data_IF_387879457283
#
_entry.id   IF_387879457283
#
_cell.length_a   1.000
_cell.length_b   1.000
_cell.length_c   1.000
_cell.angle_alpha   90.00
_cell.angle_beta   90.00
_cell.angle_gamma   90.00
#
_symmetry.space_group_name_H-M   'P 1'
#
loop_
_entity.id
_entity.type
_entity.pdbx_description
1 polymer ?
#
# COMPACT_ATOMS: atom_id res chain seq x y z
N UNK A 1 8.23 8.40 20.48
CA UNK A 1 7.32 8.07 19.40
C UNK A 1 5.82 8.52 19.66
N UNK A 2 5.39 9.45 19.49
CA UNK A 2 4.52 10.64 19.23
C UNK A 2 2.62 10.07 19.42
N UNK A 3 2.00 9.60 19.40
CA UNK A 3 0.68 9.09 19.81
C UNK A 3 -0.56 9.71 19.08
N UNK A 4 0.26 11.41 18.10
CA UNK A 4 -0.15 12.14 17.17
C UNK A 4 -0.04 11.04 15.37
N UNK A 5 1.01 10.50 15.36
CA UNK A 5 1.24 10.03 13.73
C UNK A 5 0.16 8.34 13.44
N UNK A 6 -0.57 8.12 14.55
CA UNK A 6 -0.96 7.12 14.12
C UNK A 6 -2.75 7.77 13.91
N UNK A 7 -2.91 9.15 13.54
CA UNK A 7 -4.23 9.57 12.50
C UNK A 7 -4.39 9.62 11.42
N UNK A 8 -2.97 9.93 10.86
CA UNK A 8 -2.93 9.65 9.56
C UNK A 8 -3.12 8.54 8.42
N UNK A 9 -3.07 7.51 9.20
CA UNK A 9 -3.17 6.37 8.97
C UNK A 9 -4.59 5.77 8.69
N UNK A 10 -5.16 6.53 9.46
CA UNK A 10 -6.40 5.96 9.98
C UNK A 10 -7.77 6.53 8.55
N UNK A 11 -7.52 7.33 7.67
CA UNK A 11 -8.56 7.84 6.99
C UNK A 11 -8.21 7.31 5.65
N UNK A 12 -7.54 6.46 5.41
CA UNK A 12 -7.14 5.65 4.22
C UNK A 12 -8.76 5.25 3.16
N UNK A 13 -8.87 5.69 2.10
CA UNK A 13 -10.03 5.43 1.30
C UNK A 13 -9.57 3.51 0.61
N UNK A 14 -10.37 2.90 1.37
CA UNK A 14 -10.79 1.20 0.92
C UNK A 14 -12.02 0.95 0.72
N UNK A 15 -12.73 -0.03 -0.26
CA UNK A 15 -13.55 -0.37 -0.62
C UNK A 15 -14.24 -1.54 0.52
N UNK A 16 -15.26 -2.05 0.63
CA UNK A 16 -15.81 -3.07 1.97
C UNK A 16 -15.36 -4.36 1.35
N UNK A 17 -15.39 -4.76 -0.34
CA UNK A 17 -14.97 -6.09 -0.71
C UNK A 17 -13.08 -6.36 0.03
N UNK A 18 -12.58 -4.82 0.30
CA UNK A 18 -10.88 -5.54 0.58
C UNK A 18 -11.07 -5.81 1.69
N UNK A 19 -11.95 -5.10 2.71
CA UNK A 19 -11.71 -5.11 3.83
C UNK A 19 -12.34 -6.56 4.61
N UNK A 20 -13.40 -7.08 3.49
CA UNK A 20 -13.70 -8.76 4.12
C UNK A 20 -12.87 -9.52 3.61
N UNK A 21 -11.81 -9.43 2.43
CA UNK A 21 -11.00 -10.30 2.14
C UNK A 21 -9.52 -10.24 2.88
N UNK A 22 -9.47 -8.65 3.45
CA UNK A 22 -8.35 -8.91 3.96
C UNK A 22 -8.78 -9.50 5.60
N UNK A 23 -9.78 -9.45 6.40
CA UNK A 23 -10.30 -9.96 7.83
C UNK A 23 -10.54 -11.71 7.42
N UNK A 24 -10.73 -11.93 6.17
CA UNK A 24 -10.93 -13.48 5.87
C UNK A 24 -12.45 -13.71 6.06
N UNK A 25 -13.03 -12.36 6.22
CA UNK A 25 -14.70 -12.38 6.77
C UNK A 25 -15.81 -12.22 6.21
N UNK A 26 -16.99 -12.22 6.22
CA UNK A 26 -18.03 -11.99 5.57
C UNK A 26 -18.78 -10.77 5.91
N UNK A 27 -19.30 -10.47 4.56
CA UNK A 27 -20.39 -9.00 4.42
C UNK A 27 -21.97 -9.94 5.44
N UNK A 28 -21.88 -9.15 6.14
CA UNK A 28 -23.33 -9.69 6.91
C UNK A 28 -24.50 -8.81 6.50
N UNK A 29 -23.83 -7.42 6.77
CA UNK A 29 -24.85 -6.17 5.84
C UNK A 29 -24.20 -4.94 5.13
N UNK A 30 -24.94 -4.62 3.99
CA UNK A 30 -24.26 -3.81 3.36
C UNK A 30 -23.83 -3.50 1.66
N UNK A 31 -23.21 -2.84 0.92
CA UNK A 31 -22.88 -2.99 -0.10
C UNK A 31 -20.88 -3.22 -0.19
N UNK A 32 -20.62 -4.44 -0.88
CA UNK A 32 -19.34 -4.74 -1.26
C UNK A 32 -18.76 -3.90 -1.82
N UNK A 33 -19.24 -2.87 -2.88
CA UNK A 33 -18.74 -2.06 -3.53
C UNK A 33 -18.44 -0.72 -3.11
N UNK A 34 -19.21 -0.59 -1.89
CA UNK A 34 -19.13 0.93 -0.47
C UNK A 34 -17.52 1.45 -0.28
N UNK A 35 -17.62 2.68 -0.71
CA UNK A 35 -16.29 3.15 -0.35
C UNK A 35 -16.25 3.70 0.71
N UNK A 36 -15.06 3.60 2.38
CA UNK A 36 -14.77 4.53 2.98
C UNK A 36 -13.79 5.44 2.96
N UNK A 37 -14.04 6.39 2.69
CA UNK A 37 -13.56 7.37 2.30
C UNK A 37 -13.50 8.52 3.73
N UNK A 38 -13.93 8.20 4.25
CA UNK A 38 -14.21 9.28 5.97
C UNK A 38 -13.98 7.99 6.77
N UNK A 39 -13.44 8.94 7.99
CA UNK A 39 -13.57 7.86 9.10
C UNK A 39 -12.28 7.86 9.63
N UNK A 40 -12.17 6.84 10.82
CA UNK A 40 -10.94 6.60 11.36
C UNK A 40 -11.34 5.17 11.56
N UNK A 41 -10.15 4.23 11.47
CA UNK A 41 -10.11 2.86 12.05
C UNK A 41 -10.35 3.12 13.64
N UNK A 42 -11.09 2.11 14.66
CA UNK A 42 -10.89 2.58 16.02
C UNK A 42 -11.18 0.90 16.55
N UNK A 43 -10.48 0.54 17.67
CA UNK A 43 -11.16 -0.94 18.56
C UNK A 43 -12.10 -0.62 19.46
N UNK A 44 -13.16 -0.63 19.60
CA UNK A 44 -13.83 -0.26 20.90
C UNK A 44 -13.96 -1.85 22.18
N UNK A 45 -12.95 -1.23 22.62
CA UNK A 45 -12.30 -2.00 24.28
C UNK A 45 -13.15 -0.90 25.13
N UNK A 46 -13.52 0.12 25.45
CA UNK A 46 -14.36 0.71 26.25
C UNK A 46 -15.74 0.43 26.48
N UNK A 47 -16.51 0.63 27.46
CA UNK A 47 -18.11 0.57 28.00
C UNK A 47 -18.64 1.66 26.77
N UNK A 48 -19.84 2.02 26.62
CA UNK A 48 -20.92 2.43 25.59
C UNK A 48 -20.25 3.68 25.98
N UNK A 49 -20.83 4.47 27.10
CA UNK A 49 -20.70 5.39 27.56
C UNK A 49 -19.26 6.37 27.40
N UNK A 50 -18.14 5.44 27.34
CA UNK A 50 -17.13 6.05 26.74
C UNK A 50 -16.74 6.08 25.55
N UNK A 51 -17.70 5.30 24.87
CA UNK A 51 -16.99 4.95 23.29
C UNK A 51 -18.39 6.79 22.52
N UNK A 52 -18.84 6.60 22.87
CA UNK A 52 -20.00 7.73 22.24
C UNK A 52 -19.23 9.25 22.08
N UNK A 53 -17.81 9.39 23.59
CA UNK A 53 -17.35 10.78 23.12
C UNK A 53 -16.23 10.36 22.12
N UNK A 54 -15.99 9.15 21.21
CA UNK A 54 -14.49 9.51 20.71
C UNK A 54 -15.45 8.79 19.29
N UNK A 55 -16.02 8.10 19.26
CA UNK A 55 -16.94 7.67 17.67
C UNK A 55 -17.07 8.68 17.32
N UNK A 56 -17.38 8.66 15.87
CA UNK A 56 -17.87 9.85 14.75
C UNK A 56 -18.44 9.14 13.41
N UNK A 57 -19.23 9.89 12.95
CA UNK A 57 -19.74 9.54 11.54
C UNK A 57 -18.80 9.29 11.02
N UNK A 58 -19.16 7.75 10.01
CA UNK A 58 -17.91 7.48 9.58
C UNK A 58 -16.86 6.30 9.52
N UNK A 59 -16.77 6.87 11.02
CA UNK A 59 -15.67 5.40 11.52
C UNK A 59 -15.79 4.14 11.13
N UNK A 60 -15.12 3.19 11.34
CA UNK A 60 -15.05 1.70 11.22
C UNK A 60 -14.41 1.27 12.66
N UNK A 61 -15.22 0.67 13.17
CA UNK A 61 -15.19 0.37 14.63
C UNK A 61 -15.49 -1.55 15.11
N UNK A 62 -14.02 -1.69 15.27
CA UNK A 62 -13.68 -3.04 15.47
C UNK A 62 -14.26 -3.45 16.84
N UNK A 63 -15.25 -4.33 16.96
CA UNK A 63 -15.96 -4.48 18.19
C UNK A 63 -16.09 -6.32 18.13
N UNK A 64 -16.25 -6.73 19.34
CA UNK A 64 -16.43 -8.13 20.04
C UNK A 64 -18.05 -8.05 19.79
N UNK A 65 -18.44 -9.55 21.06
CA UNK A 65 -19.69 -9.38 20.94
C UNK A 65 -21.15 -8.90 21.93
N UNK A 66 -20.32 -7.78 22.31
CA UNK A 66 -21.35 -7.18 23.09
C UNK A 66 -22.32 -6.43 22.42
N UNK A 67 -23.54 -6.91 22.77
CA UNK A 67 -24.82 -5.81 22.17
C UNK A 67 -24.70 -4.60 21.75
N UNK A 68 -24.48 -3.75 23.54
CA UNK A 68 -24.10 -2.93 23.75
C UNK A 68 -23.79 -2.36 23.20
N UNK A 69 -22.23 -2.20 22.71
CA UNK A 69 -21.21 -1.92 22.17
C UNK A 69 -21.59 -2.16 20.09
N UNK A 70 -22.12 -2.75 19.96
CA UNK A 70 -22.37 -3.18 18.50
C UNK A 70 -23.79 -1.67 18.50
N UNK A 71 -24.86 -2.14 19.21
CA UNK A 71 -25.77 -0.53 19.25
C UNK A 71 -25.35 0.62 19.20
N UNK A 72 -24.31 1.09 20.23
CA UNK A 72 -23.35 2.59 20.22
C UNK A 72 -22.96 2.75 19.20
N UNK A 73 -22.17 1.60 18.68
CA UNK A 73 -21.49 2.10 17.24
C UNK A 73 -22.46 2.68 16.43
N UNK A 74 -23.19 1.71 15.98
CA UNK A 74 -24.57 1.97 15.27
C UNK A 74 -25.62 3.73 15.34
N UNK A 75 -25.79 3.95 16.41
CA UNK A 75 -26.12 4.60 16.98
C UNK A 75 -25.60 6.04 16.87
N UNK A 76 -24.32 5.91 16.98
CA UNK A 76 -23.25 7.16 16.52
C UNK A 76 -22.88 7.24 15.34
N UNK A 77 -23.61 6.47 14.19
CA UNK A 77 -23.52 6.56 12.94
C UNK A 77 -22.23 5.73 13.06
N UNK A 78 -21.05 5.17 13.13
CA UNK A 78 -20.32 4.46 12.41
C UNK A 78 -20.72 3.73 10.91
N UNK A 79 -19.68 3.99 9.90
CA UNK A 79 -19.71 3.96 8.52
C UNK A 79 -19.77 2.17 8.44
N UNK A 80 -19.11 1.74 9.49
CA UNK A 80 -19.12 0.39 9.19
C UNK A 80 -18.82 -0.30 11.10
N UNK A 81 -19.46 -1.86 11.44
CA UNK A 81 -18.77 -2.23 12.43
C UNK A 81 -18.48 -3.27 12.00
N UNK A 82 -17.04 -4.07 12.51
CA UNK A 82 -16.03 -5.35 12.24
C UNK A 82 -16.48 -6.40 13.51
N UNK A 83 -17.28 -6.85 13.26
CA UNK A 83 -17.97 -7.54 14.63
C UNK A 83 -16.65 -9.25 14.54
N UNK A 84 -15.76 -9.52 15.48
CA UNK A 84 -14.75 -10.48 15.63
C UNK A 84 -15.09 -11.86 16.24
N UNK A 85 -14.20 -12.61 15.90
CA UNK A 85 -14.22 -14.32 16.38
C UNK A 85 -15.53 -14.96 15.90
N UNK A 86 -15.85 -14.52 14.75
CA UNK A 86 -17.42 -14.89 14.07
C UNK A 86 -18.54 -15.10 15.27
N UNK A 87 -18.55 -13.98 15.67
CA UNK A 87 -19.43 -13.88 17.29
C UNK A 87 -21.14 -13.49 16.31
N UNK A 88 -22.19 -14.29 16.57
CA UNK A 88 -23.62 -13.60 15.93
C UNK A 88 -23.95 -12.60 15.93
N UNK A 89 -24.45 -11.81 15.32
CA UNK A 89 -25.16 -10.56 14.87
C UNK A 89 -26.88 -10.57 15.10
N UNK A 90 -26.91 -10.16 16.34
CA UNK A 90 -28.58 -10.38 16.17
C UNK A 90 -29.13 -9.65 15.21
N UNK A 91 -30.82 -10.18 14.91
CA UNK A 91 -31.83 -9.95 13.90
C UNK A 91 -32.16 -7.90 14.07
N UNK A 92 -31.58 -7.57 15.66
CA UNK A 92 -32.01 -6.17 15.84
C UNK A 92 -31.01 -5.53 15.50
N UNK A 93 -29.94 -5.61 15.48
CA UNK A 93 -28.68 -5.07 15.48
C UNK A 93 -28.37 -4.74 14.17
N UNK A 94 -28.85 -6.13 13.36
CA UNK A 94 -29.16 -6.07 11.38
C UNK A 94 -30.00 -5.31 11.19
N UNK A 95 -31.47 -5.06 11.69
CA UNK A 95 -32.27 -4.64 11.65
C UNK A 95 -31.81 -2.67 11.66
N UNK A 96 -31.23 -2.87 12.83
CA UNK A 96 -30.63 -0.94 13.12
C UNK A 96 -29.41 -0.34 12.28
N UNK A 97 -28.31 -1.49 11.42
CA UNK A 97 -27.54 -1.19 11.07
C UNK A 97 -28.20 -0.80 9.01
N UNK A 98 -29.38 -1.41 9.05
CA UNK A 98 -29.95 -1.19 7.83
C UNK A 98 -30.59 -0.06 7.50
N UNK A 99 -31.34 0.57 9.23
CA UNK A 99 -32.04 1.54 9.44
C UNK A 99 -31.06 2.85 8.96
N UNK A 100 -29.94 2.75 9.76
CA UNK A 100 -28.84 3.50 10.07
C UNK A 100 -27.38 3.68 8.86
N UNK A 101 -27.74 3.08 7.60
CA UNK A 101 -26.82 2.73 6.60
C UNK A 101 -25.26 2.29 7.73
N UNK A 102 -25.37 1.68 8.20
CA UNK A 102 -24.28 1.03 8.73
C UNK A 102 -24.09 -0.17 8.55
N UNK A 103 -23.06 -0.73 7.67
CA UNK A 103 -22.01 -1.79 7.05
C UNK A 103 -21.89 -2.78 8.50
N UNK A 104 -22.30 -4.02 8.14
CA UNK A 104 -21.75 -5.44 9.32
C UNK A 104 -20.96 -6.28 8.60
N UNK A 105 -19.36 -6.06 8.97
CA UNK A 105 -18.46 -7.41 8.36
C UNK A 105 -18.53 -8.25 9.51
N UNK A 106 -18.25 -9.14 9.42
CA UNK A 106 -17.65 -10.59 10.60
C UNK A 106 -16.24 -11.18 9.94
N UNK A 107 -16.06 -11.32 11.18
CA UNK A 107 -14.60 -11.75 10.94
C UNK A 107 -14.35 -12.96 12.02
N UNK A 108 -13.41 -13.96 11.66
CA UNK A 108 -12.96 -15.17 12.30
C UNK A 108 -12.12 -14.56 13.61
N UNK A 109 -11.30 -13.51 13.51
CA UNK A 109 -9.97 -12.55 14.19
C UNK A 109 -10.62 -12.49 14.51
N UNK A 110 -9.74 -12.46 15.54
CA UNK A 110 -9.49 -11.07 17.30
C UNK A 110 -9.52 -9.84 16.77
N UNK A 111 -10.21 -8.82 18.20
CA UNK A 111 -9.81 -7.28 17.87
C UNK A 111 -8.34 -6.78 17.02
N UNK A 112 -7.08 -7.54 17.94
CA UNK A 112 -6.32 -6.86 17.73
C UNK A 112 -5.50 -7.41 16.05
N UNK A 113 -5.82 -9.02 15.81
CA UNK A 113 -5.26 -9.34 14.52
C UNK A 113 -6.87 -8.83 13.42
N UNK A 114 -7.61 -8.26 13.42
CA UNK A 114 -8.67 -7.30 12.75
C UNK A 114 -7.69 -5.86 12.77
N UNK A 115 -7.86 -5.30 13.77
CA UNK A 115 -6.69 -4.02 13.79
C UNK A 115 -5.66 -3.25 13.03
N UNK A 116 -4.76 -4.85 13.07
CA UNK A 116 -3.65 -4.76 12.16
C UNK A 116 -4.39 -5.09 10.93
N UNK A 117 -4.78 -5.70 10.34
CA UNK A 117 -4.94 -6.48 9.06
C UNK A 117 -5.92 -5.61 8.52
N UNK A 118 -6.75 -4.72 8.59
CA UNK A 118 -7.80 -3.84 7.98
C UNK A 118 -6.81 -2.73 7.43
N UNK A 119 -6.21 -2.50 8.23
CA UNK A 119 -4.94 -1.33 6.84
C UNK A 119 -4.19 -2.25 5.90
N UNK A 120 -4.45 -3.28 5.51
CA UNK A 120 -3.96 -3.90 4.66
C UNK A 120 -4.77 -3.91 3.30
N UNK A 121 -5.87 -3.28 3.87
CA UNK A 121 -7.03 -3.39 2.79
C UNK A 121 -7.17 -1.54 1.31
N UNK A 122 -6.10 -1.29 2.22
CA UNK A 122 -6.01 -0.08 1.13
C UNK A 122 -5.43 -0.50 -0.02
N UNK A 123 -5.69 0.01 -1.37
CA UNK A 123 -5.43 -0.41 -1.94
C UNK A 123 -3.98 0.65 -2.33
N UNK A 124 -3.05 -0.11 -3.12
CA UNK A 124 -1.91 0.69 -3.42
C UNK A 124 -2.29 1.89 -4.05
N UNK A 125 -3.17 1.58 -5.32
CA UNK A 125 -3.49 3.17 -5.80
C UNK A 125 -3.82 4.02 -4.87
N UNK A 126 -3.95 3.90 -3.89
CA UNK A 126 -4.18 5.77 -2.96
C UNK A 126 -2.65 6.00 -2.61
N UNK A 127 -2.01 5.28 -2.38
CA UNK A 127 -0.32 5.86 -2.33
C UNK A 127 0.47 5.93 -3.03
N UNK A 128 -0.23 5.34 -4.17
CA UNK A 128 0.98 5.60 -5.52
C UNK A 128 0.76 6.91 -6.25
N UNK A 129 2.02 7.71 -7.29
CA UNK A 129 1.98 9.20 -7.49
C UNK A 129 1.81 8.50 -9.21
N UNK A 130 1.11 9.25 -9.52
CA UNK A 130 0.45 9.45 -11.03
C UNK A 130 0.66 10.83 -11.51
N UNK A 131 1.52 12.19 -10.75
CA UNK A 131 2.10 12.94 -11.06
C UNK A 131 3.69 13.16 -10.87
N UNK A 132 3.92 14.06 -12.46
CA UNK A 132 5.66 14.54 -11.85
C UNK A 132 6.28 12.79 -11.80
N UNK A 133 5.64 12.19 -12.26
CA UNK A 133 6.84 10.71 -12.44
C UNK A 133 7.91 10.93 -13.63
N UNK A 134 8.82 10.76 -13.04
CA UNK A 134 10.14 10.45 -14.10
C UNK A 134 10.21 9.54 -14.36
N UNK A 135 10.05 8.85 -15.85
CA UNK A 135 10.31 8.32 -16.93
C UNK A 135 11.34 8.55 -18.17
N UNK A 136 11.68 6.95 -18.63
CA UNK A 136 12.85 7.28 -19.60
C UNK A 136 12.15 6.14 -20.65
N UNK A 137 12.62 6.59 -21.83
CA UNK A 137 12.37 6.25 -23.23
C UNK A 137 13.21 4.87 -23.12
N UNK A 138 12.47 3.42 -23.93
CA UNK A 138 14.05 2.42 -24.25
C UNK A 138 15.16 3.20 -24.98
N UNK A 139 15.18 4.53 -26.05
CA UNK A 139 15.69 5.03 -26.60
C UNK A 139 17.06 5.41 -25.73
N UNK A 140 16.52 6.11 -24.15
CA UNK A 140 17.12 7.18 -23.70
C UNK A 140 18.81 6.71 -23.43
N UNK A 141 19.54 7.23 -23.23
CA UNK A 141 20.72 7.18 -23.76
C UNK A 141 21.58 7.13 -21.77
N UNK A 142 22.01 6.26 -21.79
CA UNK A 142 22.75 6.01 -20.67
C UNK A 142 23.63 7.19 -19.32
N UNK A 143 24.00 7.68 -20.41
CA UNK A 143 24.33 9.26 -19.47
C UNK A 143 23.49 10.21 -19.21
N UNK A 144 22.66 10.35 -19.82
CA UNK A 144 21.47 11.01 -19.48
C UNK A 144 20.24 10.42 -18.25
N UNK A 145 20.03 9.20 -18.65
CA UNK A 145 19.56 8.76 -17.51
C UNK A 145 20.25 9.09 -16.11
N UNK A 146 21.54 8.77 -16.07
CA UNK A 146 22.66 8.83 -15.00
C UNK A 146 22.61 10.25 -14.19
N UNK A 147 22.74 11.34 -15.14
CA UNK A 147 22.47 12.36 -14.61
C UNK A 147 21.23 12.62 -14.34
N UNK A 148 20.42 12.22 -14.30
CA UNK A 148 18.72 12.37 -13.65
C UNK A 148 18.90 11.35 -12.58
N UNK A 149 19.80 10.67 -12.53
CA UNK A 149 20.00 9.57 -11.22
C UNK A 149 20.50 10.06 -10.48
N UNK A 150 21.74 11.00 -10.74
CA UNK A 150 22.76 12.11 -9.56
C UNK A 150 21.61 13.39 -9.21
N UNK A 151 21.13 13.91 -9.87
CA UNK A 151 20.24 15.01 -9.30
C UNK A 151 19.01 14.06 -8.19
N UNK A 152 18.49 13.73 -8.69
CA UNK A 152 17.52 12.99 -8.04
C UNK A 152 17.34 11.75 -6.97
N UNK A 153 16.95 12.09 -5.83
CA UNK A 153 16.91 11.13 -4.67
C UNK A 153 16.25 9.43 -5.32
N UNK A 154 15.64 8.98 -6.34
CA UNK A 154 14.93 8.51 -6.60
C UNK A 154 16.09 6.72 -6.76
N UNK A 155 15.53 5.94 -6.39
CA UNK A 155 16.41 4.65 -7.22
C UNK A 155 16.48 4.05 -8.14
N UNK A 156 14.81 4.20 -8.38
CA UNK A 156 14.15 3.45 -9.94
C UNK A 156 13.21 4.18 -10.34
N UNK A 157 13.13 3.96 -12.47
CA UNK A 157 12.58 4.70 -12.99
C UNK A 157 12.03 3.93 -14.06
N UNK A 158 10.38 3.72 -14.16
CA UNK A 158 9.72 3.64 -14.93
C UNK A 158 10.58 3.57 -16.85
N UNK A 159 10.44 2.54 -17.26
CA UNK A 159 10.49 2.49 -19.01
C UNK A 159 9.61 2.49 -19.87
N UNK A 160 9.52 3.04 -20.77
CA UNK A 160 8.25 3.11 -21.72
C UNK A 160 9.00 3.11 -22.77
N UNK A 161 8.08 2.26 -23.87
CA UNK A 161 8.36 2.13 -25.33
C UNK A 161 7.92 3.84 -25.90
N UNK A 162 7.89 3.74 -27.02
CA UNK A 162 7.23 5.16 -28.27
C UNK A 162 6.01 5.22 -28.07
N UNK A 163 5.45 4.27 -27.65
CA UNK A 163 3.47 4.81 -27.74
C UNK A 163 2.82 4.67 -26.31
N UNK A 164 4.53 4.72 -25.28
CA UNK A 164 3.81 5.38 -23.92
C UNK A 164 3.92 3.99 -23.05
N UNK A 165 3.81 2.70 -23.44
CA UNK A 165 3.15 1.77 -22.68
C UNK A 165 4.82 1.23 -21.77
N UNK A 166 4.54 0.95 -20.81
CA UNK A 166 4.99 0.25 -19.66
C UNK A 166 5.99 -0.71 -20.19
N UNK A 167 7.56 -0.54 -19.88
CA UNK A 167 8.61 -1.96 -20.36
C UNK A 167 8.77 -2.69 -19.46
N UNK A 168 9.64 -1.82 -18.23
CA UNK A 168 10.60 -2.38 -17.36
C UNK A 168 10.57 -0.85 -16.30
N UNK A 169 11.70 -0.97 -15.58
CA UNK A 169 11.92 -0.47 -15.12
C UNK A 169 13.43 -0.26 -14.94
N UNK A 170 14.34 0.73 -14.63
CA UNK A 170 16.07 0.97 -14.79
C UNK A 170 16.37 1.72 -13.15
N UNK A 171 17.24 0.63 -12.34
CA UNK A 171 17.55 1.05 -11.26
C UNK A 171 19.17 1.68 -11.42
N UNK A 172 19.51 2.40 -10.12
CA UNK A 172 20.32 2.92 -10.44
C UNK A 172 21.78 1.52 -10.17
N UNK A 173 21.12 0.34 -9.50
CA UNK A 173 22.34 -1.07 -9.28
C UNK A 173 22.41 -1.44 -10.75
N UNK A 174 21.37 -1.54 -11.57
CA UNK A 174 21.66 -2.11 -13.07
C UNK A 174 22.74 -0.83 -14.04
N UNK A 175 22.71 0.19 -13.77
CA UNK A 175 23.61 1.27 -14.37
C UNK A 175 25.66 1.13 -13.85
N UNK A 176 25.62 0.83 -12.49
CA UNK A 176 26.37 0.90 -11.88
C UNK A 176 26.95 -0.50 -12.06
N UNK A 177 26.34 -1.38 -12.29
CA UNK A 177 26.55 -2.69 -12.48
C UNK A 177 27.56 -3.28 -14.02
N UNK A 178 27.17 -1.76 -15.12
CA UNK A 178 27.46 -1.50 -15.99
C UNK A 178 29.13 -0.74 -15.67
N UNK A 179 29.69 -1.38 -15.27
CA UNK A 179 31.07 -0.59 -15.00
C UNK A 179 31.81 0.05 -15.78
N UNK A 180 32.27 0.82 -15.62
CA UNK A 180 33.23 1.45 -17.11
C UNK A 180 34.00 0.42 -17.50
N UNK A 181 32.98 0.38 -18.85
CA UNK A 181 33.94 -0.10 -20.01
C UNK A 181 34.26 1.08 -20.87
N UNK A 182 35.55 1.14 -20.59
CA UNK A 182 36.69 2.12 -21.25
C UNK A 182 36.18 1.35 -22.47
N UNK A 183 35.71 1.87 -23.48
CA UNK A 183 36.31 1.13 -25.09
C UNK A 183 37.77 2.45 -25.06
N UNK A 184 39.05 1.83 -24.71
CA UNK A 184 40.07 2.05 -24.77
C UNK A 184 40.69 1.71 -26.24
N UNK A 185 40.59 2.52 -27.09
CA UNK A 185 41.01 2.47 -28.49
C UNK A 185 42.39 2.35 -28.67
N UNK A 186 43.26 1.20 -27.93
CA UNK A 186 44.94 0.87 -28.19
C UNK A 186 45.13 0.61 -29.93
N UNK A 187 46.28 1.73 -30.31
CA UNK A 187 46.98 0.99 -31.62
C UNK A 187 47.65 -0.67 -31.28
N UNK A 188 47.52 -1.50 -32.01
CA UNK A 188 47.93 -2.51 -32.00
C UNK A 188 49.73 -2.90 -31.47
N UNK A 189 49.97 -1.96 -31.53
CA UNK A 189 51.76 -1.99 -30.43
C UNK A 189 51.37 -1.66 -28.91
N UNK A 190 50.67 -0.76 -28.44
CA UNK A 190 50.38 -0.22 -27.24
C UNK A 190 49.78 -1.44 -26.56
N UNK A 191 48.34 -2.48 -27.43
CA UNK A 191 47.81 -3.26 -27.17
C UNK A 191 48.19 -4.47 -26.41
N UNK A 192 50.03 -4.74 -26.49
CA UNK A 192 50.48 -5.58 -26.12
C UNK A 192 50.98 -5.31 -24.96
N UNK A 193 51.24 -4.24 -24.51
CA UNK A 193 51.82 -3.27 -23.23
C UNK A 193 50.57 -3.55 -22.19
N UNK A 194 50.00 -3.20 -22.34
CA UNK A 194 48.46 -3.34 -21.52
C UNK A 194 47.75 -3.99 -21.26
N UNK A 195 48.11 -5.86 -21.53
CA UNK A 195 48.15 -6.71 -21.73
C UNK A 195 48.61 -7.48 -20.72
N UNK A 196 49.66 -6.88 -19.79
CA UNK A 196 50.49 -7.96 -18.79
C UNK A 196 49.96 -7.34 -17.75
N UNK A 197 49.28 -6.61 -17.28
CA UNK A 197 48.24 -5.95 -16.23
C UNK A 197 47.15 -6.44 -15.96
N UNK A 198 46.02 -6.70 -16.87
CA UNK A 198 44.86 -7.72 -16.94
C UNK A 198 44.54 -9.07 -17.20
N UNK A 199 43.44 -9.16 -15.63
CA UNK A 199 43.04 -10.73 -16.15
C UNK A 199 42.74 -10.76 -16.99
N UNK A 200 43.13 -12.28 -17.15
CA UNK A 200 42.81 -12.82 -18.86
C UNK A 200 41.33 -12.80 -18.25
N UNK A 201 40.58 -13.45 -17.19
CA UNK A 201 39.17 -13.20 -17.58
C UNK A 201 38.09 -12.09 -17.84
N UNK A 202 38.93 -10.65 -17.81
CA UNK A 202 38.35 -9.28 -18.12
C UNK A 202 39.04 -8.91 -19.60
N UNK A 203 39.29 -9.87 -20.56
CA UNK A 203 40.16 -9.71 -21.87
C UNK A 203 38.57 -10.79 -22.75
N UNK A 204 38.11 -11.51 -22.50
CA UNK A 204 37.31 -12.13 -22.93
C UNK A 204 36.16 -11.90 -23.34
N UNK A 205 35.37 -10.49 -21.92
CA UNK A 205 34.47 -10.01 -22.29
C UNK A 205 34.77 -8.90 -23.23
N UNK A 206 36.11 -8.12 -24.37
CA UNK A 206 36.01 -7.26 -25.23
C UNK A 206 35.65 -7.69 -26.11
N UNK A 207 35.95 -9.23 -26.70
CA UNK A 207 35.87 -9.37 -28.26
C UNK A 207 34.64 -10.00 -28.26
#
# INVERSE_FOLDING_TARGET
>A
MDVHDSTTLSTARTVCKNIVETLDGALIIGDEEHVFDRGKVLVAAANPDLMESYIRMGDIVILGNRYESQLCAIEMQAGCIVVCEGAPVSMTIKKLAVENHCTIISTPHDTFTASRLINQSVPISFFMRTEGLITFSTEAYTDEVRQVMAKKRHRDFPIHDEQGNYIGMISRRNLLGMGKKQIIMVDHNEAKQAVDGIDQAEILEII
#
